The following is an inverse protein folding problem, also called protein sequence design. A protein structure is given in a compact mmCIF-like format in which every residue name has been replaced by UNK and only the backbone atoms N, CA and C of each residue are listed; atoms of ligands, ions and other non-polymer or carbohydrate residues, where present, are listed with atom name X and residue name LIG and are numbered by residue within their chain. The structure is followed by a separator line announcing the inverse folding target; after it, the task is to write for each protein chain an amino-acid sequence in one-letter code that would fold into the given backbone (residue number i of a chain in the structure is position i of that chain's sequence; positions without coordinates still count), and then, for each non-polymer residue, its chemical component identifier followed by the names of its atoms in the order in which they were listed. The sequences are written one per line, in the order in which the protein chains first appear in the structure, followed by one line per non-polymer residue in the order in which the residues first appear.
data_IF_428050091660
#
_entry.id   IF_428050091660
#
_cell.length_a   1.000
_cell.length_b   1.000
_cell.length_c   1.000
_cell.angle_alpha   90.00
_cell.angle_beta   90.00
_cell.angle_gamma   90.00
#
_symmetry.space_group_name_H-M   'P 1'
#
loop_
_entity.id
_entity.type
_entity.pdbx_description
1 polymer ?
#
# COMPACT_ATOMS: atom_id res chain seq x y z
N UNK A 1 0.96 -16.42 -9.73
CA UNK A 1 1.23 -15.30 -10.44
C UNK A 1 0.52 -15.07 -11.94
N UNK A 2 -0.57 -14.60 -11.74
CA UNK A 2 -1.33 -14.82 -12.80
C UNK A 2 -1.87 -15.98 -13.34
N UNK A 3 -2.98 -16.19 -13.16
CA UNK A 3 -3.59 -17.47 -13.76
C UNK A 3 -3.34 -18.94 -12.44
N UNK A 4 -2.44 -18.81 -11.93
CA UNK A 4 -2.51 -19.86 -10.81
C UNK A 4 -3.75 -19.72 -9.83
N UNK A 5 -3.89 -20.84 -9.79
CA UNK A 5 -5.32 -21.86 -8.68
C UNK A 5 -4.75 -21.88 -7.58
N UNK A 6 -5.80 -21.63 -6.50
CA UNK A 6 -5.72 -21.72 -5.24
C UNK A 6 -4.35 -22.51 -4.50
N UNK A 7 -4.58 -23.65 -5.15
CA UNK A 7 -3.73 -24.96 -4.77
C UNK A 7 -2.10 -24.56 -5.33
N UNK A 8 -2.20 -23.87 -6.06
CA UNK A 8 -0.83 -23.52 -6.42
C UNK A 8 -0.52 -22.74 -5.93
N UNK A 9 -1.61 -21.54 -5.29
CA UNK A 9 -0.85 -19.96 -4.65
C UNK A 9 -0.74 -20.87 -3.03
N UNK A 10 -1.38 -21.06 -2.39
CA UNK A 10 -1.89 -20.76 -1.12
C UNK A 10 -0.25 -21.70 -0.14
N UNK A 11 0.75 -22.03 -0.93
CA UNK A 11 2.40 -22.64 -0.42
C UNK A 11 2.69 -21.22 -0.58
N UNK A 12 2.92 -20.31 -1.86
CA UNK A 12 3.44 -19.36 -1.59
C UNK A 12 2.87 -18.26 -1.00
N UNK A 13 1.71 -17.93 -0.90
CA UNK A 13 1.23 -17.12 0.40
C UNK A 13 1.55 -17.77 1.88
N UNK A 14 1.69 -18.78 2.08
CA UNK A 14 2.52 -19.24 3.71
C UNK A 14 3.55 -18.85 3.84
N UNK A 15 4.77 -19.47 2.55
CA UNK A 15 5.93 -18.59 2.48
C UNK A 15 6.45 -17.29 2.93
N UNK A 16 5.29 -16.65 1.73
CA UNK A 16 5.07 -14.99 2.22
C UNK A 16 4.89 -14.40 3.66
N UNK A 17 4.05 -15.17 4.10
CA UNK A 17 3.57 -14.54 5.63
C UNK A 17 5.09 -15.18 6.41
N UNK A 18 5.84 -16.29 6.55
CA UNK A 18 6.84 -16.08 6.78
C UNK A 18 8.02 -15.11 6.55
N UNK A 19 8.20 -14.72 5.45
CA UNK A 19 9.23 -13.87 5.23
C UNK A 19 8.49 -12.52 5.60
N UNK A 20 7.36 -11.96 5.73
CA UNK A 20 6.98 -10.89 6.03
C UNK A 20 7.64 -11.00 7.55
N UNK A 21 7.26 -11.77 8.78
CA UNK A 21 7.23 -12.11 10.00
C UNK A 21 9.18 -11.76 9.89
N UNK A 22 10.27 -12.50 9.31
CA UNK A 22 11.00 -12.34 9.39
C UNK A 22 11.99 -10.89 9.03
N UNK A 23 11.39 -10.48 7.37
CA UNK A 23 11.59 -9.13 7.68
C UNK A 23 11.64 -8.54 8.93
N UNK A 24 10.08 -8.11 9.70
CA UNK A 24 10.12 -7.34 10.71
C UNK A 24 11.07 -7.82 11.73
N UNK A 25 11.38 -8.97 12.24
CA UNK A 25 11.97 -9.21 13.47
C UNK A 25 13.88 -8.96 12.62
N UNK A 26 14.07 -8.91 11.41
CA UNK A 26 15.56 -8.87 11.20
C UNK A 26 15.76 -6.99 11.61
N UNK A 27 14.32 -6.23 10.91
CA UNK A 27 14.66 -4.85 11.13
C UNK A 27 14.34 -4.57 12.32
N UNK A 28 13.85 -5.44 13.03
CA UNK A 28 14.15 -4.55 14.58
C UNK A 28 14.95 -4.86 15.51
N UNK A 29 15.54 -5.94 14.85
CA UNK A 29 17.02 -6.37 15.91
C UNK A 29 18.00 -5.42 15.31
N UNK A 30 18.01 -4.76 14.00
CA UNK A 30 18.85 -3.52 13.30
C UNK A 30 18.71 -2.37 14.33
N UNK A 31 17.41 -1.82 14.51
CA UNK A 31 16.77 -0.84 14.99
C UNK A 31 16.43 -0.86 16.95
N UNK A 32 17.41 -1.53 17.64
CA UNK A 32 17.37 -1.11 19.34
C UNK A 32 16.65 -0.33 19.85
N UNK A 33 16.65 1.26 18.98
CA UNK A 33 15.58 2.30 19.70
C UNK A 33 14.55 2.28 19.26
N UNK A 34 13.83 0.86 18.56
CA UNK A 34 12.38 0.93 17.96
C UNK A 34 13.13 1.80 16.65
N UNK A 35 11.66 1.23 15.73
CA UNK A 35 11.16 1.91 14.50
C UNK A 35 9.94 1.60 14.37
N UNK A 36 9.26 1.91 13.72
CA UNK A 36 8.04 2.40 12.99
C UNK A 36 7.78 1.61 11.25
N UNK A 37 7.13 0.92 11.33
CA UNK A 37 7.41 -0.01 9.57
C UNK A 37 5.89 -0.01 8.89
N UNK A 38 5.88 0.36 7.69
CA UNK A 38 4.83 0.65 7.18
C UNK A 38 4.28 -0.26 6.12
N UNK A 39 3.54 -1.10 6.49
CA UNK A 39 3.09 -2.18 5.47
C UNK A 39 1.68 -1.56 4.98
N UNK A 40 2.06 -2.03 3.01
CA UNK A 40 1.16 -2.06 2.23
C UNK A 40 0.14 -2.97 2.04
N UNK A 41 -1.35 -2.98 1.81
CA UNK A 41 -1.92 -4.46 1.04
C UNK A 41 -1.17 -3.81 -0.10
N UNK A 42 -1.90 -5.13 -0.85
CA UNK A 42 -2.26 -5.15 -2.53
C UNK A 42 -3.48 -5.12 -3.39
N UNK A 43 -3.53 -3.77 -4.08
CA UNK A 43 -5.08 -3.32 -5.09
C UNK A 43 -5.14 -4.35 -5.75
N UNK A 44 -6.46 -4.09 -6.45
CA UNK A 44 -6.77 -4.89 -7.09
C UNK A 44 -7.31 -4.29 -8.59
N UNK A 45 -6.57 -3.92 -9.60
CA UNK A 45 -6.93 -3.05 -10.58
C UNK A 45 -8.48 -3.78 -11.50
N UNK A 46 -8.99 -5.05 -11.33
CA UNK A 46 -10.34 -5.31 -11.56
C UNK A 46 -11.39 -4.66 -10.52
N UNK A 47 -11.14 -3.54 -9.87
CA UNK A 47 -11.98 -3.02 -8.71
C UNK A 47 -13.23 -4.06 -8.12
N UNK A 48 -12.67 -4.91 -7.66
CA UNK A 48 -13.13 -5.67 -6.83
C UNK A 48 -14.26 -7.15 -8.30
N UNK A 49 -14.08 -6.71 -9.24
CA UNK A 49 -14.78 -7.68 -10.74
C UNK A 49 -14.33 -8.80 -10.59
N UNK A 50 -12.50 -8.97 -10.65
CA UNK A 50 -12.16 -10.55 -10.61
C UNK A 50 -12.13 -10.64 -12.40
N UNK A 51 -12.46 -9.87 -13.30
CA UNK A 51 -12.40 -9.79 -14.62
C UNK A 51 -11.16 -9.47 -15.56
N UNK A 52 -9.91 -9.81 -15.05
CA UNK A 52 -9.01 -9.31 -15.21
C UNK A 52 -9.22 -9.67 -17.16
N UNK A 53 -9.22 -10.62 -17.66
CA UNK A 53 -9.33 -10.40 -19.11
C UNK A 53 -9.93 -9.34 -19.55
N UNK A 54 -10.70 -8.60 -19.01
CA UNK A 54 -10.60 -7.31 -19.72
C UNK A 54 -9.64 -6.08 -20.21
N UNK A 55 -8.69 -6.39 -19.49
CA UNK A 55 -7.28 -5.84 -19.70
C UNK A 55 -6.05 -6.47 -20.36
N UNK A 56 -6.83 -7.86 -21.16
CA UNK A 56 -5.93 -8.37 -22.38
C UNK A 56 -5.19 -9.25 -21.67
N UNK A 57 -5.33 -9.54 -20.20
CA UNK A 57 -5.02 -11.38 -19.63
C UNK A 57 -5.35 -12.01 -19.93
N UNK A 58 -4.90 -13.29 -19.32
CA UNK A 58 -5.69 -14.42 -19.17
C UNK A 58 -6.69 -14.53 -18.52
N UNK A 59 -8.23 -15.51 -18.39
CA UNK A 59 -9.09 -15.24 -16.93
C UNK A 59 -8.75 -15.86 -15.88
N UNK A 60 -8.52 -15.11 -14.91
CA UNK A 60 -8.11 -15.58 -13.63
C UNK A 60 -9.01 -15.86 -12.00
N UNK A 61 -9.80 -16.86 -12.73
CA UNK A 61 -10.95 -17.28 -11.43
C UNK A 61 -10.63 -17.41 -10.05
N UNK A 62 -9.75 -17.66 -10.17
CA UNK A 62 -9.02 -17.67 -7.92
C UNK A 62 -8.59 -16.48 -8.06
N UNK A 63 -7.91 -15.43 -8.99
CA UNK A 63 -7.31 -14.11 -8.47
C UNK A 63 -7.41 -13.40 -7.41
N UNK A 64 -8.93 -12.57 -7.70
CA UNK A 64 -9.61 -12.29 -6.15
C UNK A 64 -9.30 -13.05 -5.17
N UNK A 65 -9.26 -14.46 -5.23
CA UNK A 65 -9.40 -15.19 -3.67
C UNK A 65 -8.05 -15.41 -3.28
N UNK A 66 -7.22 -15.20 -3.93
CA UNK A 66 -5.25 -15.47 -3.98
C UNK A 66 -4.92 -14.21 -3.46
N UNK A 67 -5.32 -13.13 -3.88
CA UNK A 67 -5.12 -11.63 -3.55
C UNK A 67 -5.30 -11.65 -2.19
N UNK A 68 -6.94 -11.42 -1.54
CA UNK A 68 -7.54 -11.78 -0.17
C UNK A 68 -6.63 -12.61 0.51
N UNK A 69 -5.79 -13.58 0.46
CA UNK A 69 -5.04 -14.28 0.79
C UNK A 69 -3.44 -13.75 0.97
N UNK A 70 -3.04 -12.90 0.37
CA UNK A 70 -2.27 -12.32 0.20
C UNK A 70 -2.54 -10.95 1.49
N UNK A 71 -2.80 -10.39 1.33
CA UNK A 71 -3.50 -9.21 2.05
C UNK A 71 -4.16 -9.46 3.39
N UNK A 72 -4.69 -10.49 3.78
CA UNK A 72 -4.83 -11.26 4.71
C UNK A 72 -3.57 -11.63 6.08
N UNK A 73 -2.57 -11.92 5.05
CA UNK A 73 -0.82 -12.34 5.69
C UNK A 73 -0.33 -11.36 5.76
N UNK A 74 -0.51 -9.82 5.12
CA UNK A 74 -0.26 -8.31 5.65
C UNK A 74 -0.63 -7.76 6.47
N UNK A 75 -2.45 -7.67 6.65
CA UNK A 75 -2.66 -7.55 8.38
C UNK A 75 -2.41 -8.24 9.22
N UNK A 76 -2.49 -10.20 9.02
CA UNK A 76 -2.15 -10.18 9.95
C UNK A 76 -0.29 -10.15 10.41
N UNK A 77 0.29 -9.81 9.82
CA UNK A 77 1.94 -9.86 10.25
C UNK A 77 1.80 -8.14 10.94
N UNK A 78 1.44 -7.22 9.99
CA UNK A 78 0.81 -5.67 10.99
C UNK A 78 0.42 -5.79 12.23
N UNK A 79 -0.55 -6.77 12.40
CA UNK A 79 -1.27 -6.77 13.99
C UNK A 79 -0.75 -7.87 14.99
N UNK A 80 0.32 -8.32 14.29
CA UNK A 80 1.39 -8.83 15.31
C UNK A 80 1.77 -7.96 16.32
N UNK A 81 2.55 -6.96 15.32
CA UNK A 81 3.63 -6.20 15.66
C UNK A 81 3.10 -4.76 16.28
N UNK A 82 3.49 -4.32 17.06
CA UNK A 82 2.79 -2.98 17.40
C UNK A 82 3.76 -1.51 16.94
N UNK A 83 4.83 -1.88 16.22
CA UNK A 83 5.80 -0.84 15.45
C UNK A 83 4.89 -0.82 14.06
N UNK A 84 4.24 -1.50 13.40
CA UNK A 84 3.78 -2.25 12.17
C UNK A 84 2.25 -1.64 11.93
N UNK A 85 2.49 -0.37 10.98
CA UNK A 85 1.29 0.17 10.56
C UNK A 85 0.80 -0.16 9.18
N UNK A 86 -0.46 -0.50 9.19
CA UNK A 86 -1.03 -0.89 7.60
C UNK A 86 -1.22 0.53 7.13
N UNK A 87 -1.01 0.26 5.78
CA UNK A 87 -1.31 1.73 4.90
C UNK A 87 -2.33 0.47 3.93
N UNK A 88 -3.73 1.15 3.69
CA UNK A 88 -4.56 0.39 3.01
C UNK A 88 -5.20 1.38 1.76
N UNK A 89 -4.20 0.61 0.77
CA UNK A 89 -3.65 0.89 -0.59
C UNK A 89 -4.67 0.08 -1.64
N UNK A 90 -5.05 -0.95 -1.03
CA UNK A 90 -6.26 -1.71 -1.44
C UNK A 90 -7.33 -1.58 -1.72
N UNK A 91 -8.00 -0.62 -0.82
CA UNK A 91 -9.18 -0.23 -0.51
C UNK A 91 -9.15 1.40 -1.16
N UNK A 92 -7.98 1.98 -0.80
CA UNK A 92 -7.78 3.18 -1.87
C UNK A 92 -7.90 3.23 -3.33
N UNK A 93 -7.57 1.91 -4.13
CA UNK A 93 -7.66 1.90 -5.63
C UNK A 93 -9.00 1.78 -5.80
N UNK A 94 -9.80 0.93 -5.56
CA UNK A 94 -10.70 0.42 -5.48
C UNK A 94 -12.29 1.73 -6.02
N UNK A 95 -11.80 1.55 -7.45
CA UNK A 95 -12.75 2.77 -8.29
C UNK A 95 -11.87 3.14 -9.22
N UNK A 96 -10.86 3.18 -9.47
CA UNK A 96 -9.46 3.99 -10.08
C UNK A 96 -8.85 2.61 -10.77
N UNK A 97 -9.73 1.42 -11.50
CA UNK A 97 -9.05 0.18 -12.03
C UNK A 97 -9.65 0.03 -13.19
N UNK A 98 -10.05 -1.34 -13.79
CA UNK A 98 -10.86 -0.85 -15.01
C UNK A 98 -12.06 -0.72 -15.28
N UNK A 99 -13.24 -0.73 -13.74
CA UNK A 99 -14.29 0.16 -14.17
C UNK A 99 -14.25 1.51 -13.26
N UNK A 100 -12.87 2.31 -13.30
CA UNK A 100 -13.30 3.23 -12.91
C UNK A 100 -14.33 4.55 -13.58
N UNK A 101 -14.54 4.25 -15.20
CA UNK A 101 -15.45 5.36 -15.98
C UNK A 101 -17.17 4.90 -15.79
N UNK A 102 -17.23 3.79 -15.22
CA UNK A 102 -18.24 3.03 -14.95
C UNK A 102 -19.11 3.67 -13.94
N UNK A 103 -20.57 4.08 -14.11
CA UNK A 103 -20.91 5.39 -12.98
C UNK A 103 -22.11 3.96 -12.19
N UNK A 104 -22.68 2.78 -13.03
CA UNK A 104 -22.71 1.77 -12.17
C UNK A 104 -22.37 0.88 -12.05
N UNK A 105 -20.89 0.82 -11.46
CA UNK A 105 -20.03 -0.34 -11.31
C UNK A 105 -19.82 0.34 -9.46
N UNK A 106 -20.01 -0.75 -8.45
CA UNK A 106 -20.36 -0.85 -7.46
C UNK A 106 -19.04 0.38 -6.72
N UNK A 107 -17.57 0.19 -7.05
CA UNK A 107 -16.70 1.04 -6.80
C UNK A 107 -16.43 2.53 -7.38
N UNK A 108 -17.50 3.24 -8.22
CA UNK A 108 -17.46 3.70 -9.16
C UNK A 108 -16.77 5.28 -7.80
N UNK A 109 -16.16 5.98 -8.34
CA UNK A 109 -15.76 7.37 -7.16
C UNK A 109 -15.97 8.65 -8.39
N UNK A 110 -17.37 9.12 -7.78
CA UNK A 110 -18.14 10.24 -8.84
C UNK A 110 -16.82 11.73 -8.59
N UNK A 111 -16.29 11.81 -7.71
CA UNK A 111 -15.36 12.82 -6.94
C UNK A 111 -13.77 12.05 -8.25
N UNK A 112 -13.41 11.34 -8.58
CA UNK A 112 -12.34 11.04 -9.36
C UNK A 112 -12.61 9.32 -10.33
N UNK A 113 -13.55 9.70 -10.89
CA UNK A 113 -13.80 8.48 -11.91
C UNK A 113 -12.55 8.16 -13.47
N UNK A 114 -11.35 8.69 -12.82
CA UNK A 114 -10.20 7.96 -13.87
C UNK A 114 -9.14 6.69 -13.24
N UNK A 115 -8.76 6.11 -14.13
CA UNK A 115 -8.01 5.32 -14.27
C UNK A 115 -6.28 5.38 -13.32
N UNK A 116 -6.21 4.95 -12.70
CA UNK A 116 -4.58 5.17 -11.74
C UNK A 116 -3.25 3.90 -12.39
N UNK A 117 -4.03 3.21 -13.08
CA UNK A 117 -2.54 2.19 -13.45
C UNK A 117 -1.96 2.36 -14.76
N UNK A 118 -0.91 2.18 -15.08
CA UNK A 118 0.06 1.83 -16.38
C UNK A 118 -0.93 0.70 -17.74
N UNK A 119 -0.60 0.67 -18.48
CA UNK A 119 -0.93 -0.22 -19.51
C UNK A 119 -0.77 -1.95 -19.00
N UNK A 120 0.43 -1.63 -18.24
CA UNK A 120 0.58 -2.96 -17.42
C UNK A 120 -0.12 -3.70 -16.47
N UNK A 121 -1.28 -2.93 -16.24
CA UNK A 121 -2.02 -3.30 -14.94
C UNK A 121 -1.34 -3.27 -13.36
N UNK A 122 -0.16 -3.44 -13.10
CA UNK A 122 0.62 -3.65 -12.28
C UNK A 122 1.27 -2.24 -11.75
N UNK A 123 1.67 -1.74 -12.64
CA UNK A 123 1.71 -0.28 -12.08
C UNK A 123 0.58 0.83 -11.83
N UNK A 124 1.33 2.11 -10.76
CA UNK A 124 0.28 2.92 -10.79
C UNK A 124 0.97 3.82 -11.93
N UNK A 125 -0.13 4.59 -12.61
CA UNK A 125 0.30 5.84 -13.17
C UNK A 125 0.78 7.66 -12.02
N UNK A 126 0.78 8.21 -13.00
CA UNK A 126 1.55 9.30 -12.06
C UNK A 126 0.03 10.10 -10.94
N UNK A 127 -1.50 9.79 -11.11
CA UNK A 127 -2.21 9.87 -10.68
C UNK A 127 -2.47 9.07 -9.66
N UNK A 128 -1.88 7.77 -9.51
CA UNK A 128 -2.09 6.44 -9.16
C UNK A 128 -0.86 6.58 -7.93
N UNK A 129 0.41 6.89 -8.52
CA UNK A 129 1.54 7.39 -7.32
C UNK A 129 1.35 8.58 -6.69
N UNK A 130 0.71 9.38 -6.84
CA UNK A 130 -0.03 10.48 -6.11
C UNK A 130 -0.65 10.26 -4.83
N UNK A 131 -1.80 9.71 -5.34
CA UNK A 131 -2.79 8.95 -4.20
C UNK A 131 -1.89 8.15 -3.30
N UNK A 132 -1.00 7.52 -3.34
CA UNK A 132 -0.09 6.75 -2.68
C UNK A 132 0.67 7.27 -2.12
N UNK A 133 1.72 8.26 -2.58
CA UNK A 133 2.79 9.23 -1.70
C UNK A 133 1.36 9.85 -0.80
N UNK A 134 0.54 10.23 -1.00
CA UNK A 134 -0.42 10.75 -0.13
C UNK A 134 -0.83 10.34 1.21
N UNK A 135 -1.75 8.85 0.98
CA UNK A 135 -1.67 7.49 1.63
C UNK A 135 -0.81 7.46 2.73
N UNK A 136 0.66 7.50 2.71
CA UNK A 136 1.77 7.19 3.17
C UNK A 136 1.87 8.33 3.80
N UNK A 137 2.18 8.97 3.40
CA UNK A 137 2.57 10.73 3.73
C UNK A 137 1.48 10.84 5.16
N UNK A 138 0.18 10.56 4.91
CA UNK A 138 -1.08 10.86 6.16
C UNK A 138 -0.44 9.81 6.90
N UNK A 139 -0.35 8.69 6.58
CA UNK A 139 -0.44 7.56 7.99
C UNK A 139 1.15 7.66 8.65
N UNK A 140 1.90 8.10 8.16
CA UNK A 140 3.60 8.24 8.69
C UNK A 140 3.42 9.86 9.24
N UNK A 141 1.97 10.94 9.23
CA UNK A 141 1.89 11.98 10.12
C UNK A 141 1.10 11.66 11.37
N UNK A 142 0.56 10.53 10.76
CA UNK A 142 -0.84 10.02 11.86
C UNK A 142 0.08 9.55 12.74
N UNK A 143 0.83 8.60 12.40
CA UNK A 143 1.75 7.65 13.37
C UNK A 143 2.86 8.26 14.55
N UNK A 144 3.33 9.72 13.60
CA UNK A 144 4.63 10.26 14.31
C UNK A 144 4.20 11.80 14.91
N UNK A 145 3.11 12.17 15.59
CA UNK A 145 2.55 13.15 16.40
C UNK A 145 3.51 13.50 16.96
N UNK A 146 4.22 14.34 17.41
CA UNK A 146 5.96 15.26 17.98
C UNK A 146 6.88 14.46 18.22
N UNK A 147 7.64 13.99 17.21
CA UNK A 147 9.45 13.96 17.86
C UNK A 147 9.80 15.22 17.45
N UNK A 148 8.97 16.36 16.71
CA UNK A 148 9.37 17.65 16.94
C UNK A 148 7.96 18.64 17.67
N UNK A 149 7.82 18.73 18.77
CA UNK A 149 7.49 19.51 19.35
C UNK A 149 7.11 21.34 19.12
N UNK A 150 6.71 22.10 19.51
CA UNK A 150 6.70 23.55 19.29
C UNK A 150 7.81 24.07 19.32
N UNK A 151 9.11 23.19 20.03
CA UNK A 151 10.24 23.91 20.17
C UNK A 151 11.55 24.18 19.00
N UNK A 152 11.45 23.06 18.21
CA UNK A 152 12.23 23.13 17.38
C UNK A 152 11.77 24.20 16.29
N UNK A 153 11.68 25.14 16.43
CA UNK A 153 12.37 26.40 15.94
C UNK A 153 13.93 26.82 15.61
N UNK A 154 14.54 26.06 14.40
CA UNK A 154 15.91 26.21 13.97
C UNK A 154 15.84 27.86 14.37
N UNK A 155 17.09 27.99 15.42
CA UNK A 155 17.40 29.32 15.94
C UNK A 155 18.09 30.07 14.58
N UNK A 156 17.22 31.19 14.35
CA UNK A 156 17.46 31.89 13.01
C UNK A 156 18.29 33.25 13.70
N UNK A 157 19.12 32.78 14.54
CA UNK A 157 20.14 34.10 15.74
C UNK A 157 21.59 33.53 14.74
N UNK A 158 22.10 32.53 14.35
CA UNK A 158 23.03 32.07 13.12
C UNK A 158 23.03 33.14 12.06
N UNK A 159 22.85 34.67 12.06
CA UNK A 159 22.98 35.54 11.42
C UNK A 159 23.19 37.06 11.25
N UNK A 160 23.98 37.10 12.76
CA UNK A 160 24.71 38.67 13.07
C UNK A 160 26.11 38.34 13.86
N UNK A 161 27.13 38.53 12.64
CA UNK A 161 28.65 38.68 13.58
C UNK A 161 29.09 38.47 11.91
N UNK A 162 29.15 39.28 10.88
CA UNK A 162 30.24 39.84 9.94
C UNK A 162 30.79 41.27 10.69
N UNK A 163 32.22 41.06 10.92
CA UNK A 163 33.17 42.59 11.04
C UNK A 163 33.57 42.91 10.09
N UNK A 164 33.21 44.32 10.24
CA UNK A 164 33.54 45.29 9.35
C UNK A 164 34.42 45.79 8.27
#
# INVERSE_FOLDING_TARGET
MYGATMAEGLPWVAEFEKRLELIVQEINARFPGGCHIFFCNIYDPSDGAGDIEKSGLPPWPDGLKLLAKYNEAIENCARKHPSVHLVDMHRLFLGHGLHSGQFWFRHYDRKDPHYWYYTNLEDPNERGYDALRRLFFNEISSVLPAQFGPGDTLDRSIGRNAPR
#
